data_IF_274432372688
#
_entry.id   IF_274432372688
#
_cell.length_a   1.000
_cell.length_b   1.000
_cell.length_c   1.000
_cell.angle_alpha   90.00
_cell.angle_beta   90.00
_cell.angle_gamma   90.00
#
_symmetry.space_group_name_H-M   'P 1'
#
loop_
_entity.id
_entity.type
_entity.pdbx_description
1 polymer ?
#
# COMPACT_ATOMS: atom_id res chain seq x y z
N UNK A 1 -0.06 7.83 -17.17
CA UNK A 1 0.11 7.69 -15.87
C UNK A 1 0.02 5.92 -15.63
N UNK A 2 0.35 4.87 -16.12
CA UNK A 2 1.12 3.55 -16.06
C UNK A 2 1.73 2.76 -17.12
N UNK A 3 1.66 3.70 -18.20
CA UNK A 3 2.32 3.22 -19.80
C UNK A 3 3.97 3.33 -19.41
N UNK A 4 4.47 4.35 -18.91
CA UNK A 4 5.95 4.51 -18.49
C UNK A 4 6.50 3.82 -16.77
N UNK A 5 5.14 2.87 -16.01
CA UNK A 5 5.69 2.84 -14.65
C UNK A 5 6.44 1.52 -14.60
N UNK A 6 7.45 1.69 -14.25
CA UNK A 6 8.69 0.60 -13.71
C UNK A 6 8.46 -0.79 -13.06
N UNK A 7 6.99 -0.67 -12.67
CA UNK A 7 5.88 -1.81 -11.74
C UNK A 7 6.02 -3.41 -12.46
N UNK A 8 6.58 -4.40 -12.00
CA UNK A 8 5.92 -5.69 -12.70
C UNK A 8 5.03 -5.55 -12.42
N UNK A 9 4.32 -6.43 -13.64
CA UNK A 9 2.87 -6.54 -12.90
C UNK A 9 2.59 -7.82 -12.12
N UNK A 10 3.20 -8.69 -11.50
CA UNK A 10 3.03 -8.90 -10.31
C UNK A 10 2.46 -8.38 -9.07
N UNK A 11 3.37 -7.27 -9.39
CA UNK A 11 2.82 -6.03 -7.80
C UNK A 11 2.10 -5.52 -8.34
N UNK A 12 1.32 -5.46 -9.45
CA UNK A 12 -0.27 -4.15 -9.65
C UNK A 12 -1.18 -4.33 -8.25
N UNK A 13 -1.26 -5.55 -7.97
CA UNK A 13 -2.13 -5.57 -6.66
C UNK A 13 -1.71 -4.70 -5.85
N UNK A 14 -0.43 -4.82 -5.15
CA UNK A 14 -0.25 -4.46 -4.06
C UNK A 14 -0.06 -3.09 -4.41
N UNK A 15 0.56 -2.63 -5.65
CA UNK A 15 0.13 -1.11 -5.75
C UNK A 15 -0.89 -0.21 -6.19
N UNK A 16 -1.80 -1.45 -5.95
CA UNK A 16 -3.04 -0.21 -6.08
C UNK A 16 -3.57 -0.41 -4.78
N UNK A 17 -3.43 -1.69 -3.75
CA UNK A 17 -3.36 -1.55 -2.46
C UNK A 17 -2.71 -0.28 -1.68
N UNK A 18 -1.71 0.06 -1.85
CA UNK A 18 -0.82 0.73 -1.02
C UNK A 18 -1.73 2.18 -1.50
N UNK A 19 -1.90 2.46 -2.87
CA UNK A 19 -2.19 3.47 -3.11
C UNK A 19 -3.57 4.29 -2.28
N UNK A 20 -4.66 3.17 -2.45
CA UNK A 20 -5.84 3.26 -1.97
C UNK A 20 -5.69 3.56 -0.22
N UNK A 21 -4.68 2.51 0.49
CA UNK A 21 -4.48 2.92 1.56
C UNK A 21 -3.79 3.98 1.83
N UNK A 22 -2.95 4.59 1.04
CA UNK A 22 -2.19 5.93 1.35
C UNK A 22 -3.81 6.92 1.24
N UNK A 23 -4.14 7.06 0.23
CA UNK A 23 -5.49 7.80 0.22
C UNK A 23 -6.47 7.96 1.20
N UNK A 24 -6.88 6.64 2.11
CA UNK A 24 -7.60 6.53 3.32
C UNK A 24 -6.78 7.11 4.36
N UNK A 25 -5.28 7.20 4.25
CA UNK A 25 -5.35 7.82 5.48
C UNK A 25 -4.20 9.39 5.09
N UNK A 26 -4.76 9.86 4.25
CA UNK A 26 -4.39 11.12 3.34
C UNK A 26 -5.43 12.09 3.97
N UNK A 27 -5.13 13.26 4.87
CA UNK A 27 -6.49 14.17 4.40
C UNK A 27 -7.14 14.44 3.14
N UNK A 28 -8.05 14.74 3.14
CA UNK A 28 -8.76 15.20 2.14
C UNK A 28 -9.69 17.02 2.09
N UNK A 29 -9.71 17.46 1.17
CA UNK A 29 -10.47 18.54 1.14
C UNK A 29 -11.67 18.58 1.24
N UNK A 30 -12.12 17.78 0.73
CA UNK A 30 -13.84 17.01 1.14
C UNK A 30 -14.07 16.64 2.36
N UNK A 31 -13.47 16.60 3.35
CA UNK A 31 -13.61 16.31 4.94
C UNK A 31 -12.38 16.98 5.63
N UNK A 32 -12.84 18.30 5.24
CA UNK A 32 -12.14 19.58 5.92
C UNK A 32 -10.62 19.20 6.76
N UNK A 33 -10.25 18.43 6.25
CA UNK A 33 -8.40 18.31 6.43
C UNK A 33 -8.80 16.72 7.44
N UNK A 34 -10.03 16.00 7.47
CA UNK A 34 -9.33 14.81 8.12
C UNK A 34 -10.16 13.80 6.90
N UNK A 35 -8.61 12.71 7.35
CA UNK A 35 -8.74 11.60 6.57
C UNK A 35 -10.01 10.77 6.48
N UNK A 36 -9.57 9.82 5.59
CA UNK A 36 -10.70 9.01 5.13
C UNK A 36 -10.93 8.19 6.14
N UNK A 37 -10.06 7.64 7.04
CA UNK A 37 -9.73 6.66 7.40
C UNK A 37 -10.35 7.37 9.04
N UNK A 38 -10.40 8.33 9.75
CA UNK A 38 -11.15 9.13 10.50
C UNK A 38 -12.65 9.71 10.27
N UNK A 39 -12.84 9.89 9.30
CA UNK A 39 -14.42 9.98 9.23
C UNK A 39 -15.23 8.47 9.01
N UNK A 40 -14.58 7.52 9.13
CA UNK A 40 -14.88 6.05 9.30
C UNK A 40 -14.66 5.46 10.28
N UNK A 41 -13.72 5.43 10.76
CA UNK A 41 -13.20 4.57 12.48
C UNK A 41 -13.33 6.29 12.85
N UNK A 42 -13.31 5.73 14.43
CA UNK A 42 -13.14 7.00 15.39
C UNK A 42 -11.66 6.82 15.90
N UNK A 43 -10.85 7.45 15.37
CA UNK A 43 -9.40 7.37 15.70
C UNK A 43 -8.75 7.97 14.65
N UNK A 44 -7.42 8.30 14.94
CA UNK A 44 -6.09 8.41 13.76
C UNK A 44 -5.28 7.31 13.36
N UNK A 45 -5.36 7.52 12.37
CA UNK A 45 -4.56 6.67 11.31
C UNK A 45 -3.03 6.30 12.21
N UNK A 46 -3.20 5.01 12.48
CA UNK A 46 -1.41 4.40 12.27
C UNK A 46 -0.65 4.04 11.00
N UNK A 47 0.83 5.22 11.41
CA UNK A 47 1.02 5.04 10.28
C UNK A 47 2.73 4.34 10.40
N UNK A 48 2.66 3.97 11.72
CA UNK A 48 4.43 3.45 12.35
C UNK A 48 4.34 2.03 10.78
N UNK A 49 3.77 1.72 10.16
CA UNK A 49 4.08 0.47 9.15
C UNK A 49 3.97 0.93 7.87
N UNK A 50 4.31 2.43 7.70
CA UNK A 50 4.52 3.18 6.62
C UNK A 50 5.67 3.10 5.30
N UNK A 51 5.86 2.08 4.69
CA UNK A 51 6.66 2.11 4.01
C UNK A 51 6.78 2.90 2.66
N UNK A 52 8.05 3.52 1.89
CA UNK A 52 8.03 3.83 0.38
C UNK A 52 7.71 2.18 -0.32
N UNK A 53 6.97 2.88 -1.26
CA UNK A 53 6.33 2.02 -1.90
C UNK A 53 7.80 1.13 -2.89
N UNK A 54 9.08 2.04 -3.09
CA UNK A 54 9.92 0.89 -4.02
C UNK A 54 10.91 0.45 -2.59
N UNK A 55 10.56 0.59 -1.46
CA UNK A 55 11.55 -0.20 -0.18
C UNK A 55 11.62 -1.63 -1.16
N UNK A 56 12.85 -2.06 -0.67
CA UNK A 56 13.42 -3.50 -0.68
C UNK A 56 12.37 -4.71 -0.09
N UNK A 57 12.19 -5.65 -0.62
CA UNK A 57 11.07 -6.55 -0.29
C UNK A 57 11.77 -8.04 -0.47
N UNK A 58 11.81 -8.81 0.30
CA UNK A 58 12.12 -10.24 0.10
C UNK A 58 11.09 -10.79 -0.45
N UNK A 59 11.33 -11.56 -1.53
CA UNK A 59 10.49 -12.74 -2.67
C UNK A 59 10.54 -13.76 -2.37
N UNK A 60 9.65 -14.43 -1.61
CA UNK A 60 10.30 -16.25 -1.96
C UNK A 60 9.90 -17.36 -3.33
N UNK A 61 11.15 -17.07 -3.44
CA UNK A 61 11.79 -18.08 -4.87
C UNK A 61 10.90 -19.63 -4.43
N UNK A 62 9.96 -20.28 -5.05
CA UNK A 62 9.70 -21.36 -5.16
C UNK A 62 9.89 -22.48 -5.72
N UNK A 63 10.97 -21.92 -6.67
CA UNK A 63 12.18 -22.72 -7.01
C UNK A 63 13.25 -23.48 -5.75
N UNK A 64 13.33 -22.55 -4.75
CA UNK A 64 14.25 -23.53 -4.10
C UNK A 64 13.27 -23.86 -2.64
N UNK A 65 13.21 -25.16 -3.20
CA UNK A 65 12.62 -26.39 -2.03
C UNK A 65 11.68 -26.45 -1.12
N UNK A 66 10.06 -25.58 -1.35
CA UNK A 66 9.34 -25.89 -0.43
C UNK A 66 9.60 -26.28 1.20
N UNK A 67 10.02 -25.78 1.98
CA UNK A 67 9.53 -26.46 3.10
C UNK A 67 8.31 -26.81 4.11
N UNK A 68 7.43 -26.83 3.24
CA UNK A 68 5.84 -26.76 3.34
C UNK A 68 5.67 -27.86 2.47
N UNK A 69 5.56 -29.39 3.48
CA UNK A 69 5.52 -30.62 3.25
C UNK A 69 3.89 -30.95 4.30
#
# INVERSE_FOLDING_TARGET
MLDDSVVPKSLWGEAVNHATWLKNQTSTKALEGMTLFEALASGKPDLKGLQAWDSAVWVHDGKAGSKLN
#
